data_IF_658611616250
#
_entry.id   IF_658611616250
#
_cell.length_a   1.000
_cell.length_b   1.000
_cell.length_c   1.000
_cell.angle_alpha   90.00
_cell.angle_beta   90.00
_cell.angle_gamma   90.00
#
_symmetry.space_group_name_H-M   'P 1'
#
loop_
_entity.id
_entity.type
_entity.pdbx_description
1 polymer ?
#
# COMPACT_ATOMS: atom_id res chain seq x y z
N UNK A 1 -6.69 -7.76 12.29
CA UNK A 1 -7.17 -8.09 14.12
C UNK A 1 -6.59 -9.53 13.91
N UNK A 2 -5.15 -9.64 15.42
CA UNK A 2 -5.04 -11.12 15.44
C UNK A 2 -5.73 -11.52 16.07
N UNK A 3 -6.44 -12.72 15.38
CA UNK A 3 -7.50 -13.63 16.56
C UNK A 3 -6.36 -14.81 17.01
N UNK A 4 -6.60 -14.49 18.46
CA UNK A 4 -6.00 -15.45 19.55
C UNK A 4 -6.02 -16.76 19.24
N UNK A 5 -5.03 -17.57 17.94
CA UNK A 5 -5.16 -18.87 17.58
C UNK A 5 -4.88 -19.28 18.52
N UNK A 6 -5.66 -20.79 19.26
CA UNK A 6 -5.02 -21.10 20.39
C UNK A 6 -4.02 -22.41 20.30
N UNK A 7 -3.53 -21.69 18.86
CA UNK A 7 -2.38 -22.88 18.35
C UNK A 7 -0.85 -22.18 18.57
N UNK A 8 -0.88 -20.79 18.93
CA UNK A 8 -0.07 -19.78 18.99
C UNK A 8 1.26 -19.79 19.55
N UNK A 9 2.26 -20.24 18.93
CA UNK A 9 3.49 -20.22 19.49
C UNK A 9 3.78 -18.68 19.59
N UNK A 10 2.92 -17.99 20.13
CA UNK A 10 3.45 -16.73 20.21
C UNK A 10 2.13 -15.86 21.32
N UNK A 11 2.28 -15.68 22.51
CA UNK A 11 1.10 -14.76 23.41
C UNK A 11 1.60 -13.26 23.55
N UNK A 12 0.44 -12.79 23.70
CA UNK A 12 0.53 -11.40 23.75
C UNK A 12 0.46 -10.74 25.33
N UNK A 13 1.54 -10.05 26.41
CA UNK A 13 1.89 -9.72 27.54
C UNK A 13 2.10 -8.49 27.72
N UNK A 14 1.79 -7.83 29.16
CA UNK A 14 2.21 -6.74 29.11
C UNK A 14 3.44 -6.02 30.41
N UNK A 15 4.59 -5.91 29.79
CA UNK A 15 6.00 -5.86 30.04
C UNK A 15 5.82 -4.66 30.63
N UNK A 16 6.12 -4.75 31.75
CA UNK A 16 6.65 -3.47 33.16
C UNK A 16 7.67 -2.69 32.07
N UNK A 17 7.02 -0.97 31.85
CA UNK A 17 8.04 -0.18 31.36
C UNK A 17 8.68 -0.38 30.22
N UNK A 18 7.34 -1.08 29.25
CA UNK A 18 7.62 -1.76 27.90
C UNK A 18 6.26 -2.05 27.22
N UNK A 19 5.09 -2.20 27.86
CA UNK A 19 3.85 -2.10 27.06
C UNK A 19 3.31 -3.27 26.32
N UNK A 20 2.79 -3.51 25.52
CA UNK A 20 2.42 -4.34 25.24
C UNK A 20 3.47 -5.19 24.30
N UNK A 21 3.34 -6.71 24.41
CA UNK A 21 4.72 -7.17 23.66
C UNK A 21 4.38 -8.61 23.44
N UNK A 22 4.93 -9.44 22.08
CA UNK A 22 4.88 -10.43 21.89
C UNK A 22 6.06 -11.31 22.51
N UNK A 23 5.87 -12.44 22.98
CA UNK A 23 6.60 -13.19 23.78
C UNK A 23 6.61 -14.74 23.63
N UNK A 24 7.34 -15.12 23.08
CA UNK A 24 7.06 -16.81 22.86
C UNK A 24 6.27 -17.73 24.13
N UNK A 25 5.26 -18.47 23.01
CA UNK A 25 4.49 -19.44 24.57
C UNK A 25 5.25 -20.91 24.41
N UNK A 26 6.58 -21.24 23.75
CA UNK A 26 6.80 -22.65 23.63
C UNK A 26 8.85 -22.10 23.03
N UNK A 27 9.40 -23.12 23.23
CA UNK A 27 10.92 -23.42 22.44
C UNK A 27 10.31 -22.82 20.96
N UNK A 28 11.94 -21.99 20.33
CA UNK A 28 11.38 -21.64 19.06
C UNK A 28 12.68 -22.30 18.48
N UNK A 29 12.84 -23.22 17.36
CA UNK A 29 13.55 -23.66 16.48
C UNK A 29 13.94 -22.50 15.25
N UNK A 30 15.51 -22.88 15.16
CA UNK A 30 16.39 -21.85 13.96
C UNK A 30 14.95 -22.42 12.49
N UNK A 31 14.61 -21.36 12.01
CA UNK A 31 13.90 -21.39 10.41
C UNK A 31 12.84 -21.74 10.81
N UNK A 32 11.94 -21.52 11.96
CA UNK A 32 10.83 -21.97 12.48
C UNK A 32 9.49 -20.06 12.22
N UNK A 33 8.76 -19.97 11.38
CA UNK A 33 8.10 -19.27 10.97
C UNK A 33 6.85 -18.87 12.55
N UNK A 34 7.10 -17.71 13.55
CA UNK A 34 6.55 -17.89 14.43
C UNK A 34 5.85 -16.83 14.25
N UNK A 35 5.13 -16.05 12.75
CA UNK A 35 3.98 -15.00 12.54
C UNK A 35 4.61 -14.51 11.14
N UNK A 36 2.87 -15.02 10.54
CA UNK A 36 2.85 -14.46 9.27
C UNK A 36 1.96 -13.67 9.42
N UNK A 37 1.33 -12.16 8.61
CA UNK A 37 0.77 -11.14 8.74
C UNK A 37 1.04 -10.75 6.89
N UNK A 38 -0.30 -10.51 6.75
CA UNK A 38 -0.89 -9.53 5.41
C UNK A 38 -0.38 -7.83 5.91
N UNK A 39 0.01 -7.51 5.20
CA UNK A 39 -0.01 -5.77 4.84
C UNK A 39 -1.61 -5.49 5.11
N UNK A 40 -1.55 -4.35 5.79
CA UNK A 40 -2.77 -3.17 6.03
C UNK A 40 -2.50 -2.38 4.97
N UNK A 41 -2.02 -1.59 4.77
CA UNK A 41 -1.81 -0.73 3.59
C UNK A 41 -0.54 -1.00 2.78
N UNK A 42 -0.48 -0.73 1.75
CA UNK A 42 0.37 -1.16 0.52
C UNK A 42 0.52 -0.02 -0.71
N UNK A 43 1.66 0.50 -0.64
CA UNK A 43 1.52 1.97 -1.57
C UNK A 43 3.42 1.24 -2.20
N UNK A 44 3.33 2.52 -3.51
CA UNK A 44 4.84 2.65 -3.97
C UNK A 44 5.30 3.74 -3.34
N UNK A 45 6.64 3.56 -2.56
CA UNK A 45 7.65 4.43 -2.41
C UNK A 45 8.43 5.25 -3.33
N UNK A 46 8.31 5.07 -4.47
CA UNK A 46 8.86 5.58 -5.70
C UNK A 46 8.10 7.04 -5.97
N UNK A 47 9.22 8.20 -7.23
CA UNK A 47 8.45 9.08 -7.30
C UNK A 47 7.14 8.94 -8.14
N UNK A 48 6.07 10.28 -8.27
CA UNK A 48 4.65 9.98 -8.76
C UNK A 48 4.92 9.60 -10.39
N UNK A 49 6.38 10.16 -10.83
CA UNK A 49 6.60 10.15 -12.36
C UNK A 49 7.80 9.36 -12.27
N UNK A 50 7.81 7.89 -12.82
CA UNK A 50 9.30 7.11 -12.92
C UNK A 50 9.61 7.08 -13.70
N UNK A 51 11.02 6.90 -13.83
CA UNK A 51 12.36 7.47 -14.68
C UNK A 51 12.40 6.14 -15.37
N UNK A 52 12.79 6.37 -16.78
CA UNK A 52 13.04 5.14 -17.52
C UNK A 52 13.61 3.63 -17.25
N UNK A 53 14.63 4.67 -16.76
CA UNK A 53 15.96 3.71 -16.18
C UNK A 53 15.24 2.66 -14.86
N UNK A 54 14.22 2.98 -13.67
CA UNK A 54 13.95 2.12 -12.72
C UNK A 54 13.41 0.96 -13.15
N UNK A 55 13.86 0.33 -12.10
CA UNK A 55 13.42 -1.10 -12.24
C UNK A 55 11.87 -1.27 -11.94
N UNK A 56 11.00 -2.42 -12.88
CA UNK A 56 9.75 -2.21 -12.79
C UNK A 56 9.48 -2.93 -11.65
N UNK A 57 8.43 -3.04 -11.56
CA UNK A 57 7.87 -4.29 -10.12
C UNK A 57 6.81 -4.64 -10.91
N UNK A 58 5.65 -5.44 -10.47
CA UNK A 58 4.24 -5.79 -9.99
C UNK A 58 3.63 -5.07 -8.87
N UNK A 59 2.77 -3.96 -9.65
CA UNK A 59 2.16 -3.20 -8.72
C UNK A 59 0.79 -4.13 -7.57
N UNK A 60 1.11 -5.67 -8.01
CA UNK A 60 -0.06 -5.99 -6.91
C UNK A 60 1.18 -6.66 -5.91
N UNK A 61 2.20 -8.15 -6.60
CA UNK A 61 2.88 -8.90 -5.69
C UNK A 61 4.29 -8.21 -5.47
N UNK A 62 4.68 -6.74 -5.71
CA UNK A 62 5.90 -6.39 -5.77
C UNK A 62 7.16 -7.15 -6.16
N UNK A 63 6.92 -8.18 -6.87
CA UNK A 63 7.65 -8.89 -7.96
C UNK A 63 8.92 -8.04 -8.83
N UNK A 64 9.79 -7.48 -9.08
CA UNK A 64 10.69 -7.15 -9.78
C UNK A 64 10.51 -7.88 -11.25
N UNK A 65 9.75 -7.05 -12.37
CA UNK A 65 9.86 -7.16 -13.52
C UNK A 65 10.75 -7.19 -14.40
N UNK A 66 11.56 -8.08 -15.09
CA UNK A 66 12.70 -8.03 -16.15
C UNK A 66 12.48 -7.43 -17.34
N UNK A 67 13.46 -7.16 -17.75
CA UNK A 67 12.50 -6.33 -19.31
C UNK A 67 12.16 -7.32 -20.50
N UNK A 68 12.92 -8.07 -20.39
CA UNK A 68 12.84 -9.05 -21.23
C UNK A 68 11.59 -10.45 -20.54
N UNK A 69 10.73 -10.09 -19.58
CA UNK A 69 9.40 -10.69 -19.59
C UNK A 69 8.60 -10.06 -20.26
N UNK A 70 7.72 -11.40 -21.55
CA UNK A 70 6.93 -11.37 -22.18
C UNK A 70 5.52 -10.95 -21.37
N UNK A 71 5.21 -11.15 -20.46
CA UNK A 71 4.43 -11.62 -20.12
C UNK A 71 3.67 -10.25 -18.24
N UNK A 72 4.45 -9.11 -18.77
CA UNK A 72 3.76 -7.77 -18.29
C UNK A 72 2.70 -7.66 -18.81
N UNK A 73 1.62 -7.30 -18.12
CA UNK A 73 -0.26 -6.77 -18.20
C UNK A 73 0.03 -5.19 -17.64
N UNK A 74 -0.34 -4.71 -18.56
CA UNK A 74 -0.08 -2.65 -18.16
C UNK A 74 -1.45 -3.17 -17.29
N UNK A 75 -2.02 -1.78 -17.17
CA UNK A 75 -3.05 -1.52 -16.13
C UNK A 75 -3.98 -0.80 -17.75
N UNK A 76 -5.13 -1.12 -17.87
CA UNK A 76 -5.49 -0.89 -19.60
C UNK A 76 -6.19 0.80 -19.10
N UNK A 77 -6.15 1.28 -18.12
CA UNK A 77 -6.65 2.62 -17.98
C UNK A 77 -5.11 4.08 -16.99
N UNK A 78 -4.29 3.24 -17.22
CA UNK A 78 -2.91 3.95 -16.34
C UNK A 78 -1.66 3.04 -16.91
N UNK A 79 -1.81 2.42 -18.30
CA UNK A 79 -0.54 1.78 -18.91
C UNK A 79 0.38 2.09 -18.71
N UNK A 80 1.11 3.32 -17.81
CA UNK A 80 2.37 3.81 -18.15
C UNK A 80 3.29 3.73 -16.95
N UNK A 81 2.18 3.60 -16.08
CA UNK A 81 2.45 3.91 -14.44
C UNK A 81 2.19 2.24 -13.75
N UNK A 82 1.56 1.69 -13.93
CA UNK A 82 1.10 0.27 -13.33
C UNK A 82 1.04 -1.09 -14.22
N UNK A 83 2.21 -1.59 -13.91
CA UNK A 83 2.47 -2.88 -14.38
C UNK A 83 1.96 -4.27 -13.79
N UNK A 84 1.41 -5.29 -14.19
CA UNK A 84 1.47 -6.66 -13.32
C UNK A 84 2.46 -7.52 -14.17
N UNK A 85 2.51 -8.88 -13.11
CA UNK A 85 2.96 -10.04 -13.62
C UNK A 85 2.43 -10.90 -14.53
N UNK A 86 0.99 -10.75 -14.23
CA UNK A 86 0.09 -11.62 -14.57
C UNK A 86 -1.18 -11.23 -14.69
N UNK A 87 -2.42 -11.38 -15.64
CA UNK A 87 -3.43 -11.30 -15.48
C UNK A 87 -4.38 -11.38 -13.99
N UNK A 88 -3.91 -12.47 -13.64
CA UNK A 88 -4.39 -12.51 -11.65
C UNK A 88 -4.09 -11.47 -10.80
N UNK A 89 -2.71 -11.22 -10.86
CA UNK A 89 -2.52 -10.17 -10.26
C UNK A 89 -3.10 -8.71 -10.80
N UNK A 90 -3.16 -8.36 -11.97
CA UNK A 90 -4.48 -6.99 -12.26
C UNK A 90 -5.59 -7.86 -11.44
N UNK A 91 -6.43 -8.37 -12.10
CA UNK A 91 -7.81 -8.55 -11.00
C UNK A 91 -7.79 -8.61 -9.47
N UNK A 92 -6.83 -9.45 -9.24
CA UNK A 92 -6.43 -8.96 -7.61
C UNK A 92 -6.69 -7.54 -7.18
N UNK A 93 -5.26 -7.17 -7.75
CA UNK A 93 -5.34 -5.38 -7.44
C UNK A 93 -6.05 -4.67 -7.94
N UNK A 94 -6.96 -4.93 -8.99
CA UNK A 94 -8.53 -3.68 -9.03
C UNK A 94 -9.62 -3.96 -8.12
N UNK A 95 -9.65 -5.42 -7.21
CA UNK A 95 -10.47 -5.81 -5.97
C UNK A 95 -9.68 -5.26 -4.95
N UNK A 96 -8.81 -4.57 -4.87
CA UNK A 96 -8.07 -4.19 -3.53
C UNK A 96 -7.42 -3.28 -3.79
N UNK A 97 -6.09 -2.93 -3.78
CA UNK A 97 -4.75 -1.93 -3.99
C UNK A 97 -5.38 -1.09 -5.51
N UNK A 98 -5.12 -1.55 -6.20
CA UNK A 98 -5.98 -0.89 -7.69
C UNK A 98 -6.76 -0.39 -8.21
N UNK A 99 -7.98 -0.21 -7.30
CA UNK A 99 -9.55 0.22 -7.15
C UNK A 99 -9.20 1.02 -8.43
N UNK A 100 -10.67 0.86 -9.13
CA UNK A 100 -10.54 2.11 -10.19
C UNK A 100 -10.47 3.83 -9.71
N UNK A 101 -11.09 3.61 -8.39
CA UNK A 101 -11.06 4.92 -7.81
C UNK A 101 -9.29 5.65 -7.36
N UNK A 102 -8.61 4.10 -6.96
CA UNK A 102 -7.12 4.39 -6.60
C UNK A 102 -6.56 4.88 -8.04
N UNK A 103 -6.68 4.04 -9.26
CA UNK A 103 -6.16 4.17 -10.39
C UNK A 103 -6.51 5.98 -11.11
N UNK A 104 -7.42 6.22 -11.08
CA UNK A 104 -8.12 7.54 -11.23
C UNK A 104 -7.23 8.34 -10.47
N UNK A 105 -7.24 8.39 -9.05
CA UNK A 105 -6.46 9.10 -8.59
C UNK A 105 -5.03 9.48 -8.27
N UNK A 106 -4.54 8.48 -9.07
CA UNK A 106 -3.02 8.59 -8.71
C UNK A 106 -2.87 9.03 -10.29
N UNK A 107 -3.28 8.78 -11.41
CA UNK A 107 -2.85 9.20 -12.62
C UNK A 107 -3.57 11.03 -12.46
N UNK A 108 -4.51 11.09 -11.34
CA UNK A 108 -4.65 13.08 -11.67
C UNK A 108 -3.36 13.44 -10.78
N UNK A 109 -2.45 13.10 -9.75
CA UNK A 109 -1.82 12.98 -8.93
C UNK A 109 -0.19 13.75 -10.17
N UNK A 110 0.01 12.70 -11.03
CA UNK A 110 0.88 12.64 -11.57
C UNK A 110 0.68 13.67 -13.25
N UNK A 111 -0.58 13.97 -13.12
CA UNK A 111 -0.82 15.36 -13.72
C UNK A 111 -0.69 16.81 -13.32
N UNK A 112 -0.76 16.09 -11.77
CA UNK A 112 -0.31 17.56 -11.11
C UNK A 112 1.15 18.25 -11.00
N UNK A 113 1.56 19.18 -11.72
CA UNK A 113 3.23 19.74 -12.05
C UNK A 113 3.26 20.48 -10.12
N UNK A 114 2.57 21.01 -9.90
CA UNK A 114 2.86 21.49 -8.36
C UNK A 114 3.17 20.38 -7.30
N UNK A 115 2.72 19.00 -7.55
CA UNK A 115 2.98 17.85 -6.70
C UNK A 115 4.13 17.21 -7.07
N UNK A 116 4.29 16.93 -8.82
CA UNK A 116 5.49 16.46 -9.24
C UNK A 116 6.80 17.07 -8.88
N UNK A 117 6.86 18.63 -9.04
CA UNK A 117 7.85 19.32 -8.50
C UNK A 117 8.09 19.02 -6.61
N UNK A 118 7.26 18.81 -5.98
CA UNK A 118 7.47 18.75 -4.79
C UNK A 118 9.01 17.73 -4.49
N UNK A 119 9.43 17.92 -3.26
CA UNK A 119 10.43 16.56 -2.71
C UNK A 119 9.50 15.14 -2.62
N UNK A 120 9.91 14.43 -2.59
CA UNK A 120 9.87 12.47 -3.12
C UNK A 120 9.11 12.30 -1.67
N UNK A 121 9.08 13.13 -0.26
CA UNK A 121 8.36 12.41 1.10
C UNK A 121 7.02 13.28 0.40
N UNK A 122 6.59 14.36 -0.08
CA UNK A 122 5.60 14.47 0.13
C UNK A 122 4.72 13.90 -1.12
N UNK A 123 5.64 13.27 -2.21
CA UNK A 123 4.81 12.64 -2.93
C UNK A 123 4.41 11.58 -2.76
N UNK A 124 5.59 10.66 -1.94
CA UNK A 124 5.03 9.58 -1.10
C UNK A 124 3.75 9.57 -0.02
N UNK A 125 3.75 10.68 0.56
CA UNK A 125 3.00 10.87 1.65
C UNK A 125 1.30 10.63 0.72
N UNK A 126 1.45 11.79 -0.65
CA UNK A 126 -0.17 11.73 -1.07
C UNK A 126 -0.16 10.61 -1.56
N UNK A 127 0.66 9.36 -1.95
CA UNK A 127 0.27 7.63 -2.61
C UNK A 127 -0.59 7.34 -1.08
N UNK A 128 0.18 7.38 -0.10
CA UNK A 128 0.06 6.72 1.49
C UNK A 128 -1.09 7.15 1.49
N UNK A 129 -1.52 8.47 1.48
CA UNK A 129 -3.40 8.95 1.69
C UNK A 129 -3.40 8.28 0.70
N UNK A 130 -4.05 7.88 -0.19
CA UNK A 130 -4.83 7.43 -1.55
C UNK A 130 -5.02 6.04 -0.91
N UNK A 131 -4.03 4.94 -0.56
CA UNK A 131 -3.90 3.86 -0.25
C UNK A 131 -4.52 3.67 1.17
N UNK A 132 -4.85 4.47 1.89
CA UNK A 132 -4.86 4.80 3.23
C UNK A 132 -6.75 4.66 3.18
N UNK A 133 -7.07 5.59 2.64
CA UNK A 133 -8.46 6.02 2.35
C UNK A 133 -8.83 4.81 1.44
N UNK A 134 -8.02 4.51 0.38
CA UNK A 134 -8.92 3.25 0.18
C UNK A 134 -9.31 1.94 0.46
N UNK A 135 -8.10 1.74 1.61
CA UNK A 135 -7.89 0.47 2.72
C UNK A 135 -9.48 0.95 3.67
N UNK A 136 -9.98 1.98 3.84
CA UNK A 136 -11.24 2.23 4.82
C UNK A 136 -12.17 2.36 3.94
N UNK A 137 -12.00 2.09 2.74
CA UNK A 137 -13.29 2.25 1.92
C UNK A 137 -13.77 0.33 1.55
N UNK A 138 -12.76 -0.29 1.60
CA UNK A 138 -12.69 -1.64 0.94
C UNK A 138 -12.80 -2.34 2.26
N UNK A 139 -12.22 -2.73 3.29
CA UNK A 139 -12.03 -3.54 4.63
C UNK A 139 -11.93 -2.00 5.86
N UNK A 140 -13.53 -2.00 5.49
CA UNK A 140 -13.70 -0.89 7.23
C UNK A 140 -13.53 -1.64 8.63
N UNK A 141 -13.28 -2.97 8.35
CA UNK A 141 -13.05 -3.67 9.96
C UNK A 141 -11.52 -3.86 9.96
N UNK A 142 -10.88 -3.98 9.00
CA UNK A 142 -9.31 -3.82 9.37
C UNK A 142 -8.83 -2.24 10.03
N UNK A 143 -9.88 -1.37 9.63
CA UNK A 143 -9.82 -0.15 10.13
C UNK A 143 -10.05 0.64 11.12
N UNK A 144 -10.09 -0.23 12.29
CA UNK A 144 -10.51 0.32 13.79
C UNK A 144 -9.82 1.46 14.14
N UNK A 145 -9.08 1.89 13.57
CA UNK A 145 -7.67 3.30 14.22
C UNK A 145 -7.60 4.23 13.09
N UNK A 146 -7.73 4.03 11.73
CA UNK A 146 -7.37 4.85 10.44
C UNK A 146 -8.17 6.59 10.99
N UNK A 147 -9.77 6.28 11.39
CA UNK A 147 -10.62 7.41 11.37
C UNK A 147 -9.37 8.52 12.17
N UNK A 148 -8.80 8.08 12.87
CA UNK A 148 -7.69 8.98 14.38
C UNK A 148 -6.91 9.40 13.35
N UNK A 149 -6.07 8.62 12.58
CA UNK A 149 -5.03 9.11 11.51
C UNK A 149 -5.29 9.83 10.24
N UNK A 150 -6.51 10.00 10.02
CA UNK A 150 -7.37 10.93 9.00
C UNK A 150 -7.06 12.18 9.49
N UNK A 151 -6.21 12.95 9.93
CA UNK A 151 -5.98 13.92 10.07
C UNK A 151 -6.44 14.92 8.96
N UNK A 152 -6.76 16.31 9.30
CA UNK A 152 -7.18 17.70 8.59
C UNK A 152 -6.37 17.55 6.98
N UNK A 153 -5.08 16.91 7.42
CA UNK A 153 -4.08 17.05 6.19
C UNK A 153 -4.14 15.82 5.06
N UNK A 154 -4.96 15.02 5.31
CA UNK A 154 -6.01 13.89 4.37
C UNK A 154 -7.39 14.65 3.37
N UNK A 155 -7.92 15.61 4.35
CA UNK A 155 -9.16 16.27 3.90
C UNK A 155 -8.66 17.61 3.27
N UNK A 156 -7.00 17.74 3.55
CA UNK A 156 -7.01 18.62 2.49
C UNK A 156 -6.14 18.52 1.19
N UNK A 157 -5.62 17.00 1.21
CA UNK A 157 -5.17 16.36 0.20
C UNK A 157 -6.26 16.11 -1.01
N UNK A 158 -7.56 15.39 -0.17
CA UNK A 158 -8.64 15.46 -0.89
C UNK A 158 -9.35 16.84 -1.71
N UNK A 159 -9.59 17.67 -0.58
CA UNK A 159 -9.58 19.16 -1.26
C UNK A 159 -8.66 19.67 -2.19
N UNK A 160 -7.58 19.56 -2.62
CA UNK A 160 -6.57 19.60 -3.28
C UNK A 160 -6.98 18.32 -4.85
N UNK A 161 -7.42 17.49 -4.34
CA UNK A 161 -8.45 16.70 -5.95
C UNK A 161 -9.35 17.15 -6.12
N UNK A 162 -10.03 17.70 -5.13
CA UNK A 162 -11.73 18.52 -5.63
C UNK A 162 -11.26 19.88 -6.42
N UNK A 163 -10.57 20.77 -5.94
CA UNK A 163 -10.27 21.82 -6.83
C UNK A 163 -9.37 21.98 -7.68
N UNK A 164 -9.32 20.62 -8.52
CA UNK A 164 -7.95 20.84 -9.68
C UNK A 164 -7.16 21.32 -8.96
N UNK A 165 -5.97 20.75 -9.94
CA UNK A 165 -4.58 21.47 -9.89
C UNK A 165 -4.59 22.46 -11.17
N UNK A 166 -4.66 23.58 -10.21
CA UNK A 166 -4.82 25.24 -10.66
C UNK A 166 -3.22 25.80 -9.95
#
# INVERSE_FOLDING_TARGET
MLTADSDSVLRLVEIKGRGRALVASQPLKAGQIVLRDSPIVVYSAFPLVKSQSSASYCDNCFRTLSSSSSNVVPCPSCSHHHLFCSPNCLTAATASTHSPWVCQALSRLQDCSSLVSQPLERQVQARFLIAAYNVALVSPSDVIDVQSWMSTDVMKILNLFNRGCH
#
